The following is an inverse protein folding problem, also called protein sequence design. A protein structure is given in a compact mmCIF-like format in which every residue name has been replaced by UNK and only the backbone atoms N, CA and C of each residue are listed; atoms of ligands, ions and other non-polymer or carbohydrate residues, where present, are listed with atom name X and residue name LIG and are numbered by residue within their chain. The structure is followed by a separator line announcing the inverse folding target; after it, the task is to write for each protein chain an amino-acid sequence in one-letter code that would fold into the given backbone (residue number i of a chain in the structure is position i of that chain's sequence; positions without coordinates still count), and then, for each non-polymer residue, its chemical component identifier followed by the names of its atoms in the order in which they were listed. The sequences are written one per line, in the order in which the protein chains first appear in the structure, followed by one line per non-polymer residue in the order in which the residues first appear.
data_IF_079477817199
#
_entry.id   IF_079477817199
#
_cell.length_a   1.000
_cell.length_b   1.000
_cell.length_c   1.000
_cell.angle_alpha   90.00
_cell.angle_beta   90.00
_cell.angle_gamma   90.00
#
_symmetry.space_group_name_H-M   'P 1'
#
loop_
_entity.id
_entity.type
_entity.pdbx_description
1 polymer ?
#
# COMPACT_ATOMS: atom_id res chain seq x y z
N UNK A 1 -7.82 -2.76 -12.67
CA UNK A 1 -7.80 -1.47 -13.06
C UNK A 1 -5.70 -1.46 -13.26
N UNK A 2 -5.67 -0.63 -13.96
CA UNK A 2 -3.88 -0.53 -14.28
C UNK A 2 -3.14 0.30 -13.18
N UNK A 3 -3.00 0.22 -12.21
CA UNK A 3 -1.81 1.25 -11.26
C UNK A 3 -0.45 1.38 -12.21
N UNK A 4 0.37 2.34 -11.77
CA UNK A 4 1.75 2.40 -12.40
C UNK A 4 2.64 1.55 -12.23
N UNK A 5 3.32 1.09 -13.26
CA UNK A 5 4.17 0.05 -12.84
C UNK A 5 4.93 -0.30 -11.80
N UNK A 6 4.77 -1.32 -10.91
CA UNK A 6 5.73 -1.39 -9.63
C UNK A 6 4.31 -1.90 -8.85
N UNK A 7 3.15 -1.40 -8.48
CA UNK A 7 1.87 -2.19 -7.99
C UNK A 7 1.82 -3.26 -7.74
N UNK A 8 2.46 -4.41 -6.84
CA UNK A 8 1.99 -5.84 -7.17
C UNK A 8 0.78 -5.48 -6.17
N UNK A 9 -0.39 -5.56 -6.46
CA UNK A 9 -1.66 -5.52 -5.53
C UNK A 9 -2.76 -6.89 -5.87
N UNK A 10 -2.74 -7.40 -4.96
CA UNK A 10 -4.24 -7.96 -5.27
C UNK A 10 -5.44 -7.34 -5.17
N UNK A 11 -5.97 -7.72 -6.26
CA UNK A 11 -7.23 -7.36 -6.56
C UNK A 11 -8.32 -7.29 -5.80
N UNK A 12 -8.24 -8.85 -5.53
CA UNK A 12 -9.11 -9.30 -4.79
C UNK A 12 -9.28 -8.90 -3.53
N UNK A 13 -8.34 -8.31 -2.91
CA UNK A 13 -8.20 -7.99 -1.50
C UNK A 13 -8.85 -6.15 -1.02
N UNK A 14 -9.04 -5.33 -2.40
CA UNK A 14 -9.54 -4.08 -2.71
C UNK A 14 -10.43 -3.81 -1.83
N UNK A 15 -11.41 -4.69 -2.39
CA UNK A 15 -13.02 -4.39 -1.69
C UNK A 15 -13.01 -4.74 -0.01
N UNK A 16 -12.39 -5.42 0.47
CA UNK A 16 -11.99 -5.22 1.97
C UNK A 16 -11.68 -4.41 2.32
N UNK A 17 -10.45 -3.77 1.98
CA UNK A 17 -9.44 -2.79 2.47
C UNK A 17 -10.34 -1.33 2.40
N UNK A 18 -11.12 -1.59 1.29
CA UNK A 18 -12.43 -0.15 1.15
C UNK A 18 -13.45 -0.16 2.29
N UNK A 19 -13.70 -1.35 3.22
CA UNK A 19 -14.54 -1.15 4.12
C UNK A 19 -15.90 -1.13 2.98
N UNK A 20 -16.09 -1.73 1.92
CA UNK A 20 -17.93 -1.54 1.22
C UNK A 20 -18.16 0.07 0.77
N UNK A 21 -16.57 0.57 0.54
CA UNK A 21 -16.77 1.54 -0.29
C UNK A 21 -16.29 1.14 -2.05
N UNK A 22 -16.89 1.96 -2.89
CA UNK A 22 -16.33 1.75 -4.27
C UNK A 22 -14.60 1.93 -4.20
N UNK A 23 -14.17 1.07 -5.03
CA UNK A 23 -12.91 1.02 -5.29
C UNK A 23 -12.42 2.69 -6.30
N UNK A 24 -11.72 3.29 -6.04
CA UNK A 24 -11.20 4.23 -6.84
C UNK A 24 -11.41 3.41 -8.81
N UNK A 25 -11.93 4.24 -9.26
CA UNK A 25 -11.61 3.98 -10.74
C UNK A 25 -10.72 4.56 -11.31
N UNK A 26 -10.81 5.83 -10.80
CA UNK A 26 -9.13 6.74 -11.00
C UNK A 26 -8.00 6.45 -10.45
N UNK A 27 -6.89 6.14 -11.23
CA UNK A 27 -5.17 5.46 -11.04
C UNK A 27 -5.01 6.12 -9.87
N UNK A 28 -5.11 7.87 -9.54
CA UNK A 28 -4.20 8.79 -9.19
C UNK A 28 -4.37 8.80 -7.85
N UNK A 29 -6.06 8.61 -7.79
CA UNK A 29 -6.98 8.74 -6.58
C UNK A 29 -6.83 7.13 -5.70
N UNK A 30 -6.73 6.26 -6.75
CA UNK A 30 -6.62 4.84 -5.87
C UNK A 30 -4.80 4.96 -5.35
N UNK A 31 -3.81 5.02 -5.88
CA UNK A 31 -2.51 5.44 -5.68
C UNK A 31 -2.44 6.28 -3.94
N UNK A 32 -2.73 6.97 -4.49
CA UNK A 32 -3.18 7.82 -3.54
C UNK A 32 -3.46 7.30 -2.15
N UNK A 33 -5.23 6.75 -2.23
CA UNK A 33 -5.43 5.92 -1.11
C UNK A 33 -4.52 4.91 -0.58
N UNK A 34 -3.65 4.08 -0.92
CA UNK A 34 -2.75 3.31 -0.80
C UNK A 34 -1.42 3.39 -0.06
N UNK A 35 -1.06 4.57 -0.48
CA UNK A 35 -0.13 5.42 0.32
C UNK A 35 -0.31 6.05 1.53
N UNK A 36 -2.04 6.71 0.90
CA UNK A 36 -2.38 7.69 2.59
C UNK A 36 -2.53 6.67 3.61
N UNK A 37 -1.68 7.10 4.86
CA UNK A 37 -2.16 7.08 5.77
C UNK A 37 -3.81 7.57 6.20
N UNK A 38 -4.53 6.80 7.11
CA UNK A 38 -5.84 6.89 6.80
C UNK A 38 -6.15 8.65 7.97
N UNK A 39 -5.73 9.93 7.41
CA UNK A 39 -6.03 10.72 8.39
C UNK A 39 -6.91 11.51 8.57
N UNK A 40 -7.75 11.35 9.93
CA UNK A 40 -8.85 11.29 10.14
C UNK A 40 -9.72 12.83 9.70
N UNK A 41 -10.43 12.91 8.86
CA UNK A 41 -10.83 14.17 8.45
C UNK A 41 -11.40 15.12 9.35
N UNK A 42 -11.83 14.41 10.29
CA UNK A 42 -12.52 15.37 11.84
C UNK A 42 -11.40 14.84 12.99
N UNK A 43 -11.18 16.23 13.52
CA UNK A 43 -10.49 16.45 14.61
C UNK A 43 -10.65 16.03 16.12
N UNK A 44 -11.78 15.10 15.62
CA UNK A 44 -12.89 14.57 17.18
C UNK A 44 -12.19 13.20 17.70
N UNK A 45 -11.91 12.09 17.15
CA UNK A 45 -11.82 10.80 17.47
C UNK A 45 -10.55 10.24 17.90
N UNK A 46 -10.66 9.97 18.67
CA UNK A 46 -8.85 9.52 19.69
C UNK A 46 -8.27 8.79 18.17
N UNK A 47 -6.53 8.91 17.86
CA UNK A 47 -6.06 8.22 16.79
C UNK A 47 -5.70 6.94 16.87
N UNK A 48 -6.72 6.05 16.27
CA UNK A 48 -6.21 4.88 15.77
C UNK A 48 -5.79 4.98 14.44
N UNK A 49 -4.60 5.55 13.94
CA UNK A 49 -3.54 5.78 12.99
C UNK A 49 -3.68 4.36 12.18
N UNK A 50 -4.54 4.18 11.55
CA UNK A 50 -4.34 2.72 10.79
C UNK A 50 -3.32 3.20 9.81
N UNK A 51 -2.64 3.04 9.64
CA UNK A 51 -1.48 3.12 8.52
C UNK A 51 -1.87 1.29 7.72
N UNK A 52 -2.35 1.62 6.53
CA UNK A 52 -2.35 0.96 5.63
C UNK A 52 -1.08 0.11 5.03
N UNK A 53 -1.40 -1.41 6.15
CA UNK A 53 -0.03 -2.34 5.51
C UNK A 53 -0.08 -2.89 4.23
N UNK A 54 1.31 -2.60 3.31
CA UNK A 54 1.19 -3.35 2.36
C UNK A 54 0.86 -5.18 2.18
N UNK A 55 0.98 -5.37 3.35
CA UNK A 55 1.04 -6.74 3.83
C UNK A 55 -0.55 -7.31 3.33
N UNK A 56 -1.37 -6.08 3.77
CA UNK A 56 -2.15 -6.87 3.78
C UNK A 56 -3.11 -6.60 2.52
N UNK A 57 -2.79 -6.25 1.46
CA UNK A 57 -3.00 -6.35 -0.05
C UNK A 57 -2.62 -6.88 -0.75
N UNK A 58 -1.05 -6.77 -0.92
CA UNK A 58 0.16 -6.32 -1.99
C UNK A 58 0.25 -8.11 -2.34
N UNK A 59 1.00 -8.61 -3.17
CA UNK A 59 1.03 -10.16 -3.37
C UNK A 59 2.98 -9.51 -3.52
N UNK A 60 3.24 -11.09 -3.07
CA UNK A 60 4.61 -10.89 -2.88
C UNK A 60 5.80 -10.88 -4.28
N UNK A 61 6.60 -10.15 -4.46
CA UNK A 61 7.16 -9.47 -5.52
C UNK A 61 8.35 -9.68 -5.13
N UNK A 62 9.39 -9.46 -3.98
CA UNK A 62 10.43 -10.05 -3.66
C UNK A 62 10.98 -11.62 -3.26
N UNK A 63 12.15 -12.01 -4.29
CA UNK A 63 12.55 -13.84 -4.21
C UNK A 63 12.54 -13.10 -2.09
N UNK A 64 12.33 -15.09 -2.05
CA UNK A 64 12.45 -15.18 -0.59
C UNK A 64 14.00 -14.53 0.42
N UNK A 65 14.53 -15.08 -0.32
CA UNK A 65 15.70 -14.63 0.17
C UNK A 65 16.42 -13.26 -1.18
N UNK A 66 15.84 -12.46 -1.09
CA UNK A 66 17.06 -11.46 -1.52
C UNK A 66 18.28 -11.26 -1.21
N UNK A 67 19.30 -12.07 -2.35
CA UNK A 67 20.85 -11.77 -2.06
C UNK A 67 21.25 -10.21 -1.95
N UNK A 68 22.05 -9.80 -2.34
CA UNK A 68 22.54 -8.88 -2.67
C UNK A 68 22.93 -8.44 -4.33
N UNK A 69 22.51 -9.55 -4.83
CA UNK A 69 22.55 -9.57 -6.52
C UNK A 69 21.02 -9.00 -6.87
N UNK A 70 20.91 -7.95 -7.64
CA UNK A 70 20.55 -6.94 -8.15
C UNK A 70 18.78 -7.25 -8.02
N UNK A 71 18.13 -6.20 -7.41
CA UNK A 71 16.72 -6.17 -7.39
C UNK A 71 16.35 -5.41 -8.79
N UNK A 72 15.56 -6.21 -9.59
CA UNK A 72 14.99 -5.82 -10.73
C UNK A 72 13.24 -4.63 -10.60
N UNK A 73 13.42 -3.63 -11.01
CA UNK A 73 12.28 -2.84 -10.83
C UNK A 73 11.70 -2.63 -11.91
N UNK A 74 10.41 -1.97 -11.86
CA UNK A 74 9.93 -1.15 -10.82
C UNK A 74 9.08 -2.12 -9.80
N UNK A 75 9.41 -1.78 -8.57
CA UNK A 75 9.00 -1.82 -7.51
C UNK A 75 8.49 -1.18 -6.22
N UNK A 76 7.34 -1.45 -5.43
CA UNK A 76 6.72 -0.67 -4.97
C UNK A 76 6.76 -1.21 -3.70
N UNK A 77 7.50 -0.46 -2.31
CA UNK A 77 7.52 -1.25 -1.09
C UNK A 77 7.25 0.11 0.09
N UNK A 78 7.01 -0.56 1.10
CA UNK A 78 6.53 0.04 2.70
C UNK A 78 7.71 -0.31 3.16
N UNK A 79 7.99 1.72 3.80
CA UNK A 79 9.32 1.83 4.83
C UNK A 79 8.81 1.39 6.08
N UNK A 80 9.28 0.49 6.75
CA UNK A 80 8.48 -0.37 8.38
C UNK A 80 8.95 0.56 9.19
N UNK A 81 10.33 0.87 8.96
CA UNK A 81 10.99 1.44 9.91
C UNK A 81 12.19 2.07 9.52
N UNK A 82 12.81 3.24 9.98
CA UNK A 82 14.16 4.33 9.82
C UNK A 82 14.39 4.42 11.14
N UNK A 83 15.78 3.88 11.41
CA UNK A 83 16.58 4.07 12.48
C UNK A 83 17.92 5.19 11.93
N UNK A 84 18.14 6.29 12.38
CA UNK A 84 19.29 6.97 12.33
C UNK A 84 20.10 6.49 13.61
N UNK A 85 21.50 6.55 13.60
CA UNK A 85 22.69 6.23 14.13
C UNK A 85 23.07 7.63 14.81
#
# INVERSE_FOLDING_TARGET
MTLDPGWHVNDSLLPDLFDGNPVPTDKKKLEKKLCDRMLPQSRQQPLIHFQLDIRDFALPCLPSCVTKETLTGPVVLQLTRYSCA
#
